data_IF_630921299592
#
_entry.id   IF_630921299592
#
_cell.length_a   1.000
_cell.length_b   1.000
_cell.length_c   1.000
_cell.angle_alpha   90.00
_cell.angle_beta   90.00
_cell.angle_gamma   90.00
#
_symmetry.space_group_name_H-M   'P 1'
#
loop_
_entity.id
_entity.type
_entity.pdbx_description
1 polymer ?
#
# COMPACT_ATOMS: atom_id res chain seq x y z
N UNK A 1 -9.26 -0.98 -8.22
CA UNK A 1 -7.86 -0.47 -8.56
C UNK A 1 -6.65 -0.73 -7.18
N UNK A 2 -5.51 -0.91 -6.91
CA UNK A 2 -4.29 -0.53 -5.98
C UNK A 2 -3.90 0.94 -6.48
N UNK A 3 -3.58 1.46 -5.28
CA UNK A 3 -2.51 2.95 -5.55
C UNK A 3 -1.45 2.35 -5.49
N UNK A 4 -0.38 2.37 -6.43
CA UNK A 4 1.07 2.07 -5.81
C UNK A 4 1.99 3.25 -6.73
N UNK A 5 2.99 3.39 -5.75
CA UNK A 5 4.26 4.12 -5.88
C UNK A 5 5.11 3.20 -7.05
N UNK A 6 4.63 3.78 -8.43
CA UNK A 6 5.59 3.02 -9.68
C UNK A 6 6.76 3.67 -9.92
N UNK A 7 7.05 4.69 -9.36
CA UNK A 7 8.68 5.28 -9.41
C UNK A 7 9.97 4.68 -8.43
N UNK A 8 9.17 3.85 -7.15
CA UNK A 8 9.74 3.17 -6.76
C UNK A 8 10.67 1.39 -7.50
N UNK A 9 11.77 1.31 -7.10
CA UNK A 9 11.76 -0.09 -7.53
C UNK A 9 11.75 -0.98 -7.00
N UNK A 10 11.47 -2.08 -7.10
CA UNK A 10 10.83 -3.17 -6.43
C UNK A 10 11.60 -4.29 -5.55
N UNK A 11 12.96 -4.12 -5.34
CA UNK A 11 14.02 -4.38 -4.44
C UNK A 11 13.58 -3.90 -3.09
N UNK A 12 13.16 -2.04 -3.30
CA UNK A 12 13.51 -1.29 -1.87
C UNK A 12 12.54 -2.25 -0.86
N UNK A 13 13.04 -1.80 0.38
CA UNK A 13 12.38 -1.97 1.69
C UNK A 13 12.48 -1.12 2.25
N UNK A 14 11.49 -1.16 3.74
CA UNK A 14 10.12 -2.48 3.43
C UNK A 14 9.33 -1.48 2.37
N UNK A 15 8.32 -3.05 1.95
CA UNK A 15 6.77 -2.87 1.56
C UNK A 15 5.88 -2.13 2.44
N UNK A 16 5.66 -0.78 2.19
CA UNK A 16 4.64 -0.45 3.12
C UNK A 16 3.21 0.08 2.29
N UNK A 17 2.35 -0.41 3.35
CA UNK A 17 0.70 -0.35 2.90
C UNK A 17 -0.08 0.50 3.63
N UNK A 18 -0.74 0.69 3.27
CA UNK A 18 -2.24 1.67 3.92
C UNK A 18 -3.55 1.30 3.65
N UNK A 19 -4.58 0.93 4.20
CA UNK A 19 -5.86 0.59 3.97
C UNK A 19 -6.81 1.97 4.05
N UNK A 20 -7.14 2.96 3.15
CA UNK A 20 -8.25 3.79 3.00
C UNK A 20 -9.68 3.25 2.99
N UNK A 21 -10.56 3.57 3.24
CA UNK A 21 -12.11 3.73 2.61
C UNK A 21 -12.31 3.52 1.20
N UNK A 22 -12.76 2.55 0.28
CA UNK A 22 -12.49 2.93 -0.93
C UNK A 22 -12.88 3.98 -1.80
N UNK A 23 -12.84 4.81 -2.58
CA UNK A 23 -13.53 5.68 -3.07
C UNK A 23 -13.37 5.27 -4.80
N UNK A 24 -14.53 5.14 -5.45
CA UNK A 24 -14.60 5.47 -6.31
C UNK A 24 -14.01 3.88 -7.37
N UNK A 25 -13.87 3.66 -7.85
CA UNK A 25 -12.92 2.16 -8.55
C UNK A 25 -11.62 1.88 -7.64
N UNK A 26 -11.07 2.62 -6.34
CA UNK A 26 -10.18 2.32 -6.18
C UNK A 26 -10.52 0.97 -5.03
N UNK A 27 -10.22 0.19 -4.45
CA UNK A 27 -10.28 -0.67 -3.17
C UNK A 27 -9.70 -0.02 -2.16
N UNK A 28 -9.25 0.63 -1.94
CA UNK A 28 -8.56 1.58 -0.76
C UNK A 28 -6.82 1.51 -0.66
N UNK A 29 -6.43 0.89 -1.26
CA UNK A 29 -4.95 0.42 -0.64
C UNK A 29 -4.17 1.23 -1.43
N UNK A 30 -2.99 1.51 -0.42
CA UNK A 30 -1.86 2.72 -1.05
C UNK A 30 -0.62 1.92 -0.68
N UNK A 31 0.32 1.53 -1.62
CA UNK A 31 1.05 0.65 -1.36
C UNK A 31 2.98 1.36 -2.31
N UNK A 32 3.72 1.42 -1.74
CA UNK A 32 5.18 1.86 -1.45
C UNK A 32 6.40 0.96 -1.46
N UNK A 33 6.99 1.07 -1.88
CA UNK A 33 8.47 0.71 -1.23
C UNK A 33 9.59 1.67 -0.72
N UNK A 34 10.25 1.42 0.45
CA UNK A 34 11.34 2.62 1.08
C UNK A 34 11.08 3.29 2.03
N UNK A 35 11.23 4.36 1.79
CA UNK A 35 11.22 5.57 2.43
C UNK A 35 9.75 6.62 2.33
N UNK A 36 9.99 7.29 3.14
CA UNK A 36 8.52 8.16 3.58
C UNK A 36 8.01 8.25 1.48
N UNK A 37 6.73 8.83 2.20
CA UNK A 37 5.71 9.65 0.68
C UNK A 37 6.11 10.39 0.76
N UNK A 38 6.43 11.18 -0.53
CA UNK A 38 7.07 12.42 -0.80
C UNK A 38 5.98 13.48 -0.55
N UNK A 39 6.19 14.75 0.00
CA UNK A 39 5.28 15.74 0.38
C UNK A 39 5.20 16.27 -0.80
N UNK A 40 5.67 16.80 -1.92
CA UNK A 40 5.42 17.47 -3.15
C UNK A 40 5.33 16.57 -4.37
N UNK A 41 4.83 15.42 -3.80
CA UNK A 41 4.37 14.51 -5.64
C UNK A 41 3.12 14.63 -5.14
N UNK A 42 2.10 15.35 -5.79
CA UNK A 42 0.73 14.85 -5.63
C UNK A 42 0.23 13.27 -6.63
N UNK A 43 1.31 12.89 -7.81
CA UNK A 43 1.44 12.08 -8.56
C UNK A 43 1.91 10.57 -8.22
N UNK A 44 2.61 10.59 -6.48
CA UNK A 44 3.36 9.79 -6.30
C UNK A 44 2.38 8.65 -6.27
N UNK A 45 1.13 8.23 -6.46
CA UNK A 45 0.36 7.10 -6.64
C UNK A 45 0.12 6.89 -8.08
N UNK A 46 0.48 5.57 -9.09
CA UNK A 46 -0.58 5.63 -10.03
C UNK A 46 -1.28 3.84 -9.71
N UNK A 47 -2.69 4.21 -10.45
CA UNK A 47 -3.48 3.13 -10.11
C UNK A 47 -2.88 1.74 -11.06
N UNK A 48 -3.29 0.28 -10.43
CA UNK A 48 -2.69 -0.93 -10.83
C UNK A 48 -4.02 -1.62 -10.43
N UNK A 49 -4.00 -2.74 -11.23
CA UNK A 49 -5.20 -3.46 -11.25
C UNK A 49 -4.46 -4.73 -10.32
N UNK A 50 -5.33 -4.89 -9.44
CA UNK A 50 -4.99 -6.17 -8.22
C UNK A 50 -4.33 -7.26 -8.60
N UNK A 51 -5.22 -7.68 -9.47
CA UNK A 51 -3.99 -9.04 -10.47
C UNK A 51 -2.55 -8.89 -10.33
N UNK A 52 -2.04 -7.92 -10.28
CA UNK A 52 -0.86 -7.55 -10.90
C UNK A 52 -0.49 -7.42 -9.39
N UNK A 53 -0.83 -7.13 -8.66
CA UNK A 53 -0.64 -7.54 -7.38
C UNK A 53 0.66 -8.66 -6.43
N UNK A 54 -0.07 -9.79 -7.37
CA UNK A 54 0.54 -10.88 -7.06
C UNK A 54 2.11 -11.20 -7.89
N UNK A 55 2.05 -10.08 -8.55
CA UNK A 55 3.36 -10.27 -9.58
C UNK A 55 4.02 -9.39 -8.56
N UNK A 56 3.86 -8.09 -8.14
CA UNK A 56 4.92 -6.76 -8.07
C UNK A 56 4.61 -6.99 -6.45
N UNK A 57 3.99 -7.31 -5.22
CA UNK A 57 4.05 -7.67 -3.73
C UNK A 57 3.58 -9.06 -3.83
N UNK A 58 3.84 -9.66 -3.88
CA UNK A 58 3.21 -10.68 -3.59
C UNK A 58 3.16 -11.07 -2.08
N UNK A 59 3.59 -10.60 -0.97
CA UNK A 59 4.04 -10.63 0.59
C UNK A 59 3.03 -9.59 0.96
N UNK A 60 2.16 -8.77 0.23
CA UNK A 60 0.52 -8.05 0.40
C UNK A 60 0.10 -8.91 -0.01
N UNK A 61 -0.06 -9.97 -0.41
CA UNK A 61 -1.73 -11.04 -0.91
C UNK A 61 -2.75 -11.31 0.63
N UNK A 62 -1.75 -11.73 1.93
CA UNK A 62 -2.61 -12.13 2.68
C UNK A 62 -3.03 -11.34 3.33
N UNK A 63 -2.99 -9.50 3.19
CA UNK A 63 -3.27 -8.77 3.96
C UNK A 63 -4.68 -7.98 3.03
N UNK A 64 -4.39 -8.30 1.77
CA UNK A 64 -5.94 -7.60 0.64
C UNK A 64 -7.31 -7.83 1.66
N UNK A 65 -7.24 -8.50 2.45
CA UNK A 65 -8.35 -8.86 3.27
C UNK A 65 -8.65 -7.99 4.23
N UNK A 66 -7.89 -7.46 4.73
CA UNK A 66 -8.06 -6.52 6.48
C UNK A 66 -8.80 -5.87 5.95
N UNK A 67 -10.22 -4.74 6.41
CA UNK A 67 -10.58 -4.14 6.37
C UNK A 67 -10.37 -2.14 6.62
N UNK A 68 -10.72 -1.10 5.90
CA UNK A 68 -9.86 0.05 6.09
C UNK A 68 -9.74 0.23 7.26
N UNK A 69 -8.44 1.37 7.91
CA UNK A 69 -8.20 1.61 8.39
C UNK A 69 -6.56 0.89 9.19
N UNK A 70 -6.48 0.42 8.06
CA UNK A 70 -5.15 -0.98 8.63
C UNK A 70 -4.22 -0.16 7.71
N UNK A 71 -2.67 -0.42 8.43
CA UNK A 71 -1.55 -0.27 8.16
C UNK A 71 -0.42 -1.81 8.04
N UNK A 72 0.53 -1.59 7.16
CA UNK A 72 1.50 -2.62 7.01
C UNK A 72 2.39 -2.31 6.23
N UNK A 73 3.81 -2.98 7.19
CA UNK A 73 5.01 -2.90 6.43
C UNK A 73 5.59 -4.10 6.94
N UNK A 74 6.18 -4.51 5.43
CA UNK A 74 7.16 -5.78 5.46
C UNK A 74 8.14 -5.73 5.32
N UNK A 75 9.22 -6.56 5.98
CA UNK A 75 10.53 -6.62 5.42
C UNK A 75 10.95 -8.53 5.64
N UNK A 76 12.13 -8.24 5.06
CA UNK A 76 12.65 -9.73 5.95
C UNK A 76 13.21 -9.66 7.18
N UNK A 77 11.80 -10.98 7.64
CA UNK A 77 11.95 -11.25 9.43
C UNK A 77 11.51 -10.05 10.02
N UNK A 78 10.46 -8.89 9.69
CA UNK A 78 9.92 -8.17 9.84
C UNK A 78 8.68 -7.70 9.44
N UNK A 79 7.27 -8.00 10.09
CA UNK A 79 5.85 -7.77 10.46
C UNK A 79 5.32 -6.55 11.21
N UNK A 80 4.62 -5.57 10.79
CA UNK A 80 3.87 -5.03 11.51
C UNK A 80 3.08 -4.76 11.15
N UNK A 81 2.11 -4.73 12.08
CA UNK A 81 0.35 -4.66 10.93
C UNK A 81 -0.58 -3.91 12.70
N UNK A 82 -0.79 -3.14 11.81
CA UNK A 82 -1.24 -2.09 13.16
C UNK A 82 -2.91 -1.58 11.90
N UNK A 83 -3.51 -1.25 13.49
CA UNK A 83 -5.08 -0.28 12.78
C UNK A 83 -4.71 1.66 13.23
N UNK A 84 -4.82 2.28 12.64
CA UNK A 84 -5.18 3.59 12.86
C UNK A 84 -6.26 4.39 12.41
N UNK A 85 -6.93 5.34 13.14
CA UNK A 85 -8.24 5.90 12.65
C UNK A 85 -8.22 6.66 11.61
N UNK A 86 -7.02 7.42 11.71
CA UNK A 86 -6.42 8.63 10.92
C UNK A 86 -6.74 7.65 9.71
N UNK A 87 -6.58 6.49 9.19
CA UNK A 87 -6.86 6.10 8.09
C UNK A 87 -7.95 6.23 7.20
N UNK A 88 -8.88 5.98 8.36
CA UNK A 88 -10.54 6.38 7.76
C UNK A 88 -10.96 7.82 7.67
N UNK A 89 -9.92 9.05 7.75
CA UNK A 89 -10.47 10.09 7.94
C UNK A 89 -9.21 10.89 6.33
N UNK A 90 -10.69 11.08 5.50
CA UNK A 90 -10.17 10.69 3.83
C UNK A 90 -10.61 12.16 3.89
#
# INVERSE_FOLDING_TARGET
MIGVGLGRAAELEPLNAIRHPPVGQSNGWYVWRGGQIPQDDDDFFSPVHVEHAKDRFPELLPYLALPPGFGVILAPGYEDVWQDQAFLEV
#
